data_IF_421559483737
#
_entry.id   IF_421559483737
#
_cell.length_a   1.000
_cell.length_b   1.000
_cell.length_c   1.000
_cell.angle_alpha   90.00
_cell.angle_beta   90.00
_cell.angle_gamma   90.00
#
_symmetry.space_group_name_H-M   'P 1'
#
loop_
_entity.id
_entity.type
_entity.pdbx_description
1 polymer ?
#
# COMPACT_ATOMS: atom_id res chain seq x y z
N UNK A 1 19.69 -6.98 -28.13
CA UNK A 1 18.76 -6.81 -27.02
C UNK A 1 19.00 -6.90 -25.46
N UNK A 2 19.59 -8.14 -25.36
CA UNK A 2 19.93 -8.41 -23.92
C UNK A 2 20.84 -7.50 -23.28
N UNK A 3 21.95 -6.99 -23.88
CA UNK A 3 22.85 -5.86 -23.57
C UNK A 3 22.28 -5.17 -22.94
N UNK A 4 21.09 -4.25 -24.14
CA UNK A 4 20.85 -3.09 -23.98
C UNK A 4 20.08 -2.45 -22.89
N UNK A 5 19.00 -3.48 -22.85
CA UNK A 5 18.41 -3.60 -21.30
C UNK A 5 19.55 -3.88 -19.94
N UNK A 6 20.31 -5.16 -20.15
CA UNK A 6 21.35 -5.21 -19.38
C UNK A 6 21.78 -3.57 -18.44
N UNK A 7 22.51 -2.80 -19.74
CA UNK A 7 22.81 -1.38 -19.71
C UNK A 7 21.98 -0.48 -19.31
N UNK A 8 20.36 -0.52 -19.48
CA UNK A 8 19.23 0.05 -18.98
C UNK A 8 19.42 0.12 -17.12
N UNK A 9 19.23 -1.47 -16.76
CA UNK A 9 19.14 -1.71 -15.40
C UNK A 9 20.61 -1.23 -14.78
N UNK A 10 21.59 -1.36 -15.36
CA UNK A 10 22.74 -0.67 -14.55
C UNK A 10 23.05 0.57 -14.44
N UNK A 11 22.08 1.53 -15.48
CA UNK A 11 22.25 2.72 -15.56
C UNK A 11 21.85 3.27 -14.40
N UNK A 12 20.08 2.84 -14.54
CA UNK A 12 18.31 3.19 -13.45
C UNK A 12 19.20 2.82 -12.15
N UNK A 13 20.25 1.95 -11.73
CA UNK A 13 20.66 1.54 -10.24
C UNK A 13 21.70 2.94 -10.03
N UNK A 14 22.25 3.62 -11.03
CA UNK A 14 23.79 4.55 -10.92
C UNK A 14 24.19 4.68 -11.86
N UNK A 15 24.53 3.68 -12.33
CA UNK A 15 25.86 3.33 -12.95
C UNK A 15 25.70 4.05 -14.06
N UNK A 16 25.67 5.16 -14.74
CA UNK A 16 25.29 5.76 -16.31
C UNK A 16 26.79 5.98 -16.59
N UNK A 17 27.48 6.86 -15.48
CA UNK A 17 28.82 7.39 -16.10
C UNK A 17 29.59 6.43 -16.70
N UNK A 18 29.82 5.21 -16.67
CA UNK A 18 29.88 4.44 -17.38
C UNK A 18 30.36 3.65 -18.60
N UNK A 19 29.08 4.53 -19.33
CA UNK A 19 28.48 3.76 -20.57
C UNK A 19 29.66 5.02 -21.64
N UNK A 20 29.38 4.41 -22.95
CA UNK A 20 29.89 4.88 -24.02
C UNK A 20 29.13 5.82 -24.31
N UNK A 21 28.87 6.93 -25.41
CA UNK A 21 27.94 7.66 -25.67
C UNK A 21 27.25 7.59 -26.32
N UNK A 22 26.92 6.51 -27.10
CA UNK A 22 26.06 5.65 -27.67
C UNK A 22 25.30 5.01 -26.92
N UNK A 23 25.81 4.36 -26.01
CA UNK A 23 24.86 3.71 -24.90
C UNK A 23 24.21 4.18 -24.53
N UNK A 24 24.87 5.36 -23.88
CA UNK A 24 23.87 6.45 -22.68
C UNK A 24 22.90 7.30 -23.29
N UNK A 25 22.73 7.36 -24.99
CA UNK A 25 21.39 7.85 -25.36
C UNK A 25 20.33 6.75 -25.75
N UNK A 26 20.58 5.67 -26.01
CA UNK A 26 20.35 4.51 -25.58
C UNK A 26 19.74 4.40 -24.97
N UNK A 27 19.57 4.14 -23.83
CA UNK A 27 19.48 3.65 -22.07
C UNK A 27 19.06 5.31 -21.68
N UNK A 28 19.33 6.08 -22.07
CA UNK A 28 18.01 7.83 -21.65
C UNK A 28 16.85 7.76 -22.96
N UNK A 29 16.88 6.86 -23.99
CA UNK A 29 15.82 6.67 -24.59
C UNK A 29 14.71 5.46 -24.00
N UNK A 30 15.66 4.51 -23.54
CA UNK A 30 15.11 3.89 -22.88
C UNK A 30 14.41 3.64 -21.70
N UNK A 31 15.11 4.58 -21.03
CA UNK A 31 14.37 4.53 -19.42
C UNK A 31 13.49 6.69 -19.58
N UNK A 32 13.45 6.69 -20.99
CA UNK A 32 12.24 7.88 -21.28
C UNK A 32 12.99 9.00 -20.25
N UNK A 33 14.07 8.89 -20.13
CA UNK A 33 15.04 10.51 -19.51
C UNK A 33 15.63 11.68 -20.45
N UNK A 34 14.84 12.35 -21.27
CA UNK A 34 15.27 13.81 -21.70
C UNK A 34 15.73 14.80 -21.23
N UNK A 35 16.13 14.33 -19.62
CA UNK A 35 17.41 15.38 -18.84
C UNK A 35 18.14 14.55 -19.13
N UNK A 36 18.50 13.23 -19.11
CA UNK A 36 20.21 12.86 -19.73
C UNK A 36 20.29 12.95 -20.78
N UNK A 37 19.97 13.42 -21.95
CA UNK A 37 20.05 13.68 -23.25
C UNK A 37 20.26 15.17 -22.96
N UNK A 38 19.56 15.91 -22.70
CA UNK A 38 20.17 17.18 -22.13
C UNK A 38 21.21 17.76 -21.47
N UNK A 39 21.88 16.50 -20.35
CA UNK A 39 23.00 16.88 -19.73
C UNK A 39 24.31 16.39 -20.64
N UNK A 40 24.34 15.84 -21.39
CA UNK A 40 24.45 14.93 -22.26
C UNK A 40 25.40 16.58 -23.88
N UNK A 41 24.49 17.35 -23.49
CA UNK A 41 24.03 18.75 -24.77
C UNK A 41 23.38 17.93 -25.87
N UNK A 42 22.54 16.47 -26.21
CA UNK A 42 21.90 15.97 -27.57
C UNK A 42 20.10 16.49 -27.17
N UNK A 43 19.74 16.89 -28.45
CA UNK A 43 18.68 16.68 -28.17
C UNK A 43 18.38 15.51 -28.53
N UNK A 44 16.71 15.20 -28.96
CA UNK A 44 15.83 13.84 -29.37
C UNK A 44 16.29 13.38 -30.25
N UNK A 45 16.58 14.61 -31.88
CA UNK A 45 16.71 14.24 -32.64
C UNK A 45 18.07 13.80 -33.48
N UNK A 46 18.87 14.56 -32.84
CA UNK A 46 20.45 13.90 -32.35
C UNK A 46 20.84 12.54 -31.63
N UNK A 47 19.80 12.55 -30.48
CA UNK A 47 20.13 10.92 -29.94
C UNK A 47 19.69 10.09 -31.08
N UNK A 48 18.34 10.32 -31.87
CA UNK A 48 17.90 9.03 -32.58
C UNK A 48 19.23 9.27 -33.93
N UNK A 49 19.74 9.98 -34.25
CA UNK A 49 20.23 9.71 -35.25
C UNK A 49 22.00 9.07 -34.44
N UNK A 50 22.40 9.73 -33.69
CA UNK A 50 23.75 8.89 -33.24
C UNK A 50 23.65 7.57 -32.89
N UNK A 51 22.21 7.31 -32.40
CA UNK A 51 22.05 5.61 -31.58
C UNK A 51 22.42 4.60 -32.96
N UNK A 52 21.43 5.21 -34.17
CA UNK A 52 21.25 4.40 -35.13
C UNK A 52 20.38 3.39 -35.21
N UNK A 53 20.01 3.10 -36.63
CA UNK A 53 18.74 2.21 -37.02
C UNK A 53 18.80 1.04 -36.18
N UNK A 54 19.99 0.28 -36.31
CA UNK A 54 20.05 -1.10 -35.83
C UNK A 54 19.39 -1.00 -34.17
N UNK A 55 19.87 -0.27 -33.06
CA UNK A 55 19.59 -0.17 -31.58
C UNK A 55 18.24 0.95 -31.20
N UNK A 56 18.11 1.53 -32.12
CA UNK A 56 16.63 2.31 -32.56
C UNK A 56 15.42 1.34 -32.55
N UNK A 57 15.39 0.15 -33.60
CA UNK A 57 14.47 -0.69 -33.64
C UNK A 57 14.20 -1.61 -32.63
N UNK A 58 15.29 -1.88 -31.78
CA UNK A 58 15.18 -2.21 -30.29
C UNK A 58 14.57 -1.52 -29.32
N UNK A 59 15.02 -0.10 -29.08
CA UNK A 59 14.19 0.70 -28.23
C UNK A 59 13.38 0.63 -27.57
N UNK A 60 11.67 0.06 -28.23
CA UNK A 60 10.85 0.08 -27.78
C UNK A 60 10.48 -0.95 -27.09
N UNK A 61 10.77 -2.20 -27.62
CA UNK A 61 10.84 -3.51 -26.72
C UNK A 61 11.87 -3.68 -25.36
N UNK A 62 13.13 -3.08 -25.73
CA UNK A 62 13.60 -2.81 -24.36
C UNK A 62 12.93 -1.93 -23.25
N UNK A 63 12.48 -0.53 -23.69
CA UNK A 63 11.76 0.27 -22.84
C UNK A 63 10.69 -0.35 -22.13
N UNK A 64 9.82 -1.55 -23.32
CA UNK A 64 8.56 -2.57 -22.38
C UNK A 64 9.16 -3.17 -21.40
N UNK A 65 10.22 -4.10 -21.41
CA UNK A 65 10.34 -5.14 -20.53
C UNK A 65 11.11 -5.02 -20.03
N UNK A 66 11.74 -3.28 -19.56
CA UNK A 66 11.94 -2.61 -18.43
C UNK A 66 11.16 -2.18 -17.44
N UNK A 67 9.98 -1.75 -18.03
CA UNK A 67 9.18 -1.40 -17.41
C UNK A 67 8.64 -2.67 -16.82
N UNK A 68 7.72 -3.98 -17.61
CA UNK A 68 7.27 -4.90 -16.72
C UNK A 68 8.54 -5.09 -15.55
N UNK A 69 9.73 -5.40 -15.96
CA UNK A 69 10.27 -5.89 -14.50
C UNK A 69 10.07 -5.43 -12.87
N UNK A 70 10.32 -3.60 -13.61
CA UNK A 70 9.36 -2.71 -12.38
C UNK A 70 8.22 -3.41 -12.01
N UNK A 71 7.26 -3.48 -12.49
CA UNK A 71 6.08 -3.85 -12.33
C UNK A 71 6.31 -5.05 -11.52
N UNK A 72 6.67 -5.89 -11.76
CA UNK A 72 7.09 -7.32 -11.19
C UNK A 72 7.81 -7.10 -10.20
N UNK A 73 8.74 -6.48 -10.10
CA UNK A 73 9.85 -6.24 -8.65
C UNK A 73 8.41 -5.26 -7.77
N UNK A 74 8.10 -4.61 -7.97
CA UNK A 74 6.77 -4.15 -6.83
C UNK A 74 5.92 -4.80 -6.84
N UNK A 75 5.06 -5.83 -7.39
CA UNK A 75 4.65 -6.71 -7.04
C UNK A 75 5.09 -7.60 -6.24
N UNK A 76 6.45 -8.51 -6.57
CA UNK A 76 6.66 -8.88 -5.28
C UNK A 76 7.01 -8.08 -4.10
N UNK A 77 7.47 -7.20 -3.95
CA UNK A 77 7.80 -6.10 -2.83
C UNK A 77 6.28 -6.06 -2.37
N UNK A 78 5.24 -6.29 -3.05
CA UNK A 78 4.32 -5.66 -2.10
C UNK A 78 3.34 -6.83 -1.68
N UNK A 79 3.54 -8.09 -2.83
CA UNK A 79 3.14 -9.39 -2.04
C UNK A 79 4.02 -9.55 -0.40
N UNK A 80 5.20 -9.58 -0.91
CA UNK A 80 5.93 -9.49 0.40
C UNK A 80 5.71 -8.97 1.92
N UNK A 81 5.81 -7.77 1.35
CA UNK A 81 4.67 -7.04 2.52
C UNK A 81 3.74 -7.20 3.45
N UNK A 82 2.93 -7.97 1.98
CA UNK A 82 1.55 -8.36 3.32
C UNK A 82 1.54 -9.73 2.96
N UNK A 83 2.26 -10.98 2.67
CA UNK A 83 2.58 -11.63 3.93
C UNK A 83 3.39 -11.81 4.93
N UNK A 84 4.58 -10.63 5.38
CA UNK A 84 4.87 -10.01 6.33
C UNK A 84 3.68 -9.43 7.63
N UNK A 85 3.06 -8.79 7.43
CA UNK A 85 2.03 -8.20 8.01
C UNK A 85 1.19 -9.41 7.84
N UNK A 86 0.81 -10.41 7.54
CA UNK A 86 0.03 -11.84 7.96
C UNK A 86 0.62 -12.53 8.84
N UNK A 87 2.09 -12.63 9.02
CA UNK A 87 2.46 -13.32 9.54
C UNK A 87 2.82 -12.56 11.01
N UNK A 88 2.92 -11.20 11.10
CA UNK A 88 2.98 -10.06 12.33
C UNK A 88 1.84 -10.60 13.25
N UNK A 89 0.53 -10.65 12.63
CA UNK A 89 -1.21 -11.12 12.92
C UNK A 89 -0.62 -12.64 13.68
N UNK A 90 -0.24 -13.54 13.11
CA UNK A 90 0.14 -15.22 13.29
C UNK A 90 0.78 -15.00 14.60
N UNK A 91 2.05 -14.36 14.36
CA UNK A 91 3.34 -15.02 14.91
C UNK A 91 3.13 -14.46 16.41
N UNK A 92 1.92 -14.73 17.59
CA UNK A 92 1.79 -14.41 18.52
C UNK A 92 0.54 -15.76 19.12
N UNK A 93 0.99 -16.87 18.82
CA UNK A 93 0.83 -17.95 19.39
C UNK A 93 -0.76 -18.78 18.63
N UNK A 94 -1.00 -19.89 19.69
CA UNK A 94 -1.46 -21.33 19.11
C UNK A 94 -3.26 -20.95 18.67
N UNK A 95 -3.90 -21.24 17.98
CA UNK A 95 -4.93 -21.12 16.86
C UNK A 95 -6.31 -20.49 18.05
N UNK A 96 -6.46 -20.53 19.13
CA UNK A 96 -7.05 -20.24 20.30
C UNK A 96 -6.82 -18.96 20.86
N UNK A 97 -5.74 -18.44 21.16
CA UNK A 97 -5.48 -17.36 21.82
C UNK A 97 -6.03 -16.04 21.09
N UNK A 98 -7.05 -15.09 22.09
CA UNK A 98 -7.81 -13.82 21.91
C UNK A 98 -6.39 -13.17 21.63
N UNK A 99 -6.14 -12.35 20.88
CA UNK A 99 -5.42 -10.82 20.82
C UNK A 99 -6.71 -9.82 20.91
N UNK A 100 -5.88 -9.19 22.19
CA UNK A 100 -6.09 -7.99 22.88
C UNK A 100 -6.06 -6.69 21.85
N UNK A 101 -6.63 -5.82 21.54
CA UNK A 101 -5.98 -4.82 20.02
C UNK A 101 -6.57 -3.60 20.93
N UNK A 102 -5.90 -2.45 21.39
CA UNK A 102 -6.42 -0.79 21.68
C UNK A 102 -6.81 -0.63 19.75
N UNK A 103 -7.91 0.00 19.54
CA UNK A 103 -8.29 0.13 18.10
C UNK A 103 -8.99 1.83 17.82
N UNK A 104 -8.64 2.39 16.87
CA UNK A 104 -9.13 3.60 16.69
C UNK A 104 -9.70 3.38 15.11
N UNK A 105 -11.24 3.75 15.00
CA UNK A 105 -12.08 4.09 13.85
C UNK A 105 -11.37 5.16 13.19
N UNK A 106 -10.59 4.82 12.00
CA UNK A 106 -10.54 5.46 11.11
C UNK A 106 -11.53 6.31 10.10
N UNK A 107 -11.71 5.05 9.02
CA UNK A 107 -13.18 5.20 8.50
C UNK A 107 -14.11 3.98 8.15
N UNK A 108 -15.32 4.08 7.59
CA UNK A 108 -16.17 3.01 7.01
C UNK A 108 -16.93 3.15 5.84
N UNK A 109 -17.17 2.46 5.19
CA UNK A 109 -18.02 2.45 4.14
C UNK A 109 -19.10 1.56 3.58
N UNK A 110 -20.09 1.67 2.97
CA UNK A 110 -21.20 1.00 2.77
C UNK A 110 -20.94 0.20 1.30
N UNK A 111 -21.34 -1.46 1.50
CA UNK A 111 -20.58 -2.10 -0.02
C UNK A 111 -22.30 -1.53 -0.58
N UNK A 112 -22.82 -1.09 -1.50
CA UNK A 112 -24.03 -0.90 -2.54
C UNK A 112 -24.57 -2.64 -2.33
N UNK A 113 -26.04 -2.30 -1.60
CA UNK A 113 -27.35 -3.29 -1.58
C UNK A 113 -26.55 -4.18 -0.63
N UNK A 114 -26.25 -3.55 0.58
CA UNK A 114 -26.53 -4.61 2.10
C UNK A 114 -25.28 -5.79 2.25
N UNK A 115 -24.66 -5.90 1.35
CA UNK A 115 -24.23 -6.89 1.14
C UNK A 115 -23.23 -7.33 2.47
N UNK A 116 -22.20 -6.11 2.88
CA UNK A 116 -21.55 -6.01 3.99
C UNK A 116 -21.43 -4.51 4.32
N UNK A 117 -20.83 -4.35 6.11
CA UNK A 117 -20.27 -2.74 6.38
C UNK A 117 -18.72 -3.12 6.52
N UNK A 118 -17.68 -2.49 6.02
CA UNK A 118 -16.53 -2.25 6.41
C UNK A 118 -16.06 -1.13 7.03
N UNK A 119 -14.64 -1.63 8.35
CA UNK A 119 -14.38 -0.75 9.07
C UNK A 119 -13.08 -0.76 9.10
N UNK A 120 -12.52 0.49 8.54
CA UNK A 120 -11.15 0.58 8.83
C UNK A 120 -10.89 1.05 10.41
N UNK A 121 -9.85 0.52 10.87
CA UNK A 121 -9.13 0.71 12.39
C UNK A 121 -7.75 0.53 12.17
N UNK A 122 -6.88 1.55 13.30
CA UNK A 122 -5.68 1.40 13.72
C UNK A 122 -5.76 0.92 14.76
N UNK A 123 -5.39 -0.53 14.73
CA UNK A 123 -5.02 -1.39 15.84
C UNK A 123 -3.86 -1.88 16.52
N UNK A 124 -3.49 -1.50 17.57
CA UNK A 124 -2.29 -1.44 18.60
C UNK A 124 -2.45 -2.45 19.53
N UNK A 125 -1.66 -3.55 19.02
CA UNK A 125 -1.47 -4.65 19.71
C UNK A 125 -0.57 -4.35 20.81
N UNK A 126 -0.51 -5.18 22.01
CA UNK A 126 -0.02 -5.41 23.18
C UNK A 126 1.74 -5.45 22.71
N UNK A 127 2.54 -4.60 22.70
CA UNK A 127 3.88 -5.56 23.04
C UNK A 127 4.03 -5.43 21.07
N UNK A 128 3.28 -5.03 20.20
CA UNK A 128 3.41 -5.45 19.06
C UNK A 128 3.21 -3.72 17.98
N UNK A 129 3.62 -3.72 17.02
CA UNK A 129 3.56 -2.45 15.89
C UNK A 129 2.32 -2.04 15.54
N UNK A 130 1.74 -1.43 15.88
CA UNK A 130 0.24 -0.60 15.08
C UNK A 130 0.00 -1.37 13.90
N UNK A 131 -1.09 -1.60 13.31
CA UNK A 131 -1.44 -2.14 12.24
C UNK A 131 -2.79 -1.79 11.59
N UNK A 132 -3.02 -0.89 10.47
CA UNK A 132 -4.06 -0.44 9.83
C UNK A 132 -4.83 -2.23 9.28
N UNK A 133 -5.94 -2.22 9.65
CA UNK A 133 -6.64 -3.20 9.59
C UNK A 133 -8.67 -2.83 8.74
N UNK A 134 -8.77 -3.11 7.45
CA UNK A 134 -10.00 -3.51 7.36
C UNK A 134 -11.06 -4.46 7.73
N UNK A 135 -11.71 -4.23 8.72
CA UNK A 135 -12.46 -5.77 9.04
C UNK A 135 -14.04 -5.89 8.26
N UNK A 136 -14.06 -6.70 7.85
CA UNK A 136 -15.68 -6.50 7.12
C UNK A 136 -16.49 -7.43 8.01
N UNK A 137 -17.71 -6.73 8.11
CA UNK A 137 -19.35 -6.95 9.48
C UNK A 137 -20.13 -7.97 8.41
N UNK A 138 -20.58 -8.98 8.24
CA UNK A 138 -21.27 -9.50 7.59
C UNK A 138 -23.16 -9.08 8.21
N UNK A 139 -23.85 -8.53 7.40
CA UNK A 139 -25.32 -8.01 7.56
C UNK A 139 -26.05 -8.82 8.98
N UNK A 140 -26.09 -10.13 8.98
CA UNK A 140 -26.12 -11.18 9.77
C UNK A 140 -25.73 -10.77 11.41
N UNK A 141 -24.47 -10.53 11.58
CA UNK A 141 -23.52 -9.78 12.51
C UNK A 141 -23.92 -8.76 13.18
N UNK A 142 -24.59 -8.00 12.12
CA UNK A 142 -24.30 -6.14 12.62
C UNK A 142 -25.35 -6.23 13.33
N UNK A 143 -26.17 -6.72 13.58
CA UNK A 143 -27.55 -6.32 14.74
C UNK A 143 -27.12 -6.71 15.83
N UNK A 144 -26.33 -7.98 16.11
CA UNK A 144 -25.47 -8.82 16.53
C UNK A 144 -24.82 -7.48 17.75
N UNK A 145 -23.58 -6.83 16.84
CA UNK A 145 -22.49 -5.61 17.01
C UNK A 145 -23.19 -4.83 18.04
N UNK A 146 -23.76 -4.25 17.41
CA UNK A 146 -25.14 -3.50 17.31
C UNK A 146 -25.41 -3.40 18.92
N UNK A 147 -26.39 -4.17 19.15
CA UNK A 147 -26.56 -4.67 20.53
C UNK A 147 -26.02 -4.80 21.49
N UNK A 148 -24.72 -5.53 21.44
CA UNK A 148 -23.89 -5.72 22.42
C UNK A 148 -22.82 -4.56 23.04
N UNK A 149 -22.49 -3.43 21.59
CA UNK A 149 -22.01 -1.92 22.35
C UNK A 149 -23.12 -1.19 22.78
N UNK A 150 -24.15 -1.25 22.25
CA UNK A 150 -25.22 -1.07 23.07
C UNK A 150 -25.50 -0.90 24.14
N UNK A 151 -25.87 -2.36 25.24
CA UNK A 151 -25.75 -3.20 26.12
C UNK A 151 -24.77 -2.94 27.17
N UNK A 152 -23.32 -2.34 26.51
CA UNK A 152 -22.10 -2.42 27.51
C UNK A 152 -22.25 -0.86 27.94
N UNK A 153 -22.55 0.47 27.11
CA UNK A 153 -22.97 1.68 27.08
C UNK A 153 -23.82 1.42 28.22
N UNK A 154 -25.20 1.36 28.00
CA UNK A 154 -26.34 1.09 28.93
C UNK A 154 -25.61 0.59 30.29
N UNK A 155 -25.27 -0.40 30.53
CA UNK A 155 -24.57 -0.83 31.76
C UNK A 155 -23.77 -0.07 32.56
N UNK A 156 -22.79 0.82 31.98
CA UNK A 156 -21.91 1.33 32.32
C UNK A 156 -22.46 2.75 32.71
N UNK A 157 -23.69 3.17 32.18
CA UNK A 157 -24.41 4.85 32.27
C UNK A 157 -25.76 4.21 33.25
N UNK A 158 -25.63 2.76 33.97
CA UNK A 158 -26.82 2.29 34.66
C UNK A 158 -26.62 3.04 36.07
N UNK A 159 -25.37 3.04 36.02
CA UNK A 159 -24.78 3.30 37.77
C UNK A 159 -24.52 4.74 38.20
N UNK A 160 -24.49 5.62 37.05
CA UNK A 160 -24.16 7.08 37.18
C UNK A 160 -23.15 7.23 35.74
N UNK A 161 -22.10 7.85 36.41
CA UNK A 161 -21.45 8.16 35.09
C UNK A 161 -19.73 7.13 34.97
N UNK A 162 -19.95 6.49 33.96
CA UNK A 162 -18.44 5.78 33.69
C UNK A 162 -17.16 6.11 34.12
N UNK A 163 -16.52 5.20 35.20
CA UNK A 163 -15.23 4.80 35.70
C UNK A 163 -14.46 6.09 34.69
N UNK A 164 -14.55 6.03 33.31
CA UNK A 164 -13.39 6.37 32.62
C UNK A 164 -14.03 7.90 31.90
N UNK A 165 -15.02 8.01 32.43
CA UNK A 165 -16.08 9.19 31.68
C UNK A 165 -15.10 10.40 31.57
N UNK A 166 -14.73 10.76 30.56
CA UNK A 166 -14.27 12.83 30.75
C UNK A 166 -14.98 13.83 31.53
N UNK A 167 -14.51 14.80 32.20
CA UNK A 167 -14.94 15.80 32.66
C UNK A 167 -15.77 17.07 31.27
N UNK A 168 -17.48 16.17 32.36
CA UNK A 168 -18.56 17.04 31.32
C UNK A 168 -19.01 15.71 29.83
N UNK A 169 -18.59 14.88 29.88
CA UNK A 169 -18.53 13.80 29.10
C UNK A 169 -20.82 13.60 29.27
N UNK A 170 -21.32 13.30 28.72
CA UNK A 170 -22.63 13.47 28.26
C UNK A 170 -23.44 11.68 28.03
N UNK A 171 -24.30 10.90 28.75
CA UNK A 171 -25.02 10.28 28.67
C UNK A 171 -25.40 9.85 26.73
N UNK A 172 -24.93 9.09 26.03
CA UNK A 172 -25.06 9.17 24.47
C UNK A 172 -26.69 9.05 24.57
N UNK A 173 -27.04 9.69 23.73
CA UNK A 173 -28.45 9.71 23.22
C UNK A 173 -29.01 8.37 22.49
N UNK A 174 -28.43 7.76 21.73
CA UNK A 174 -28.39 6.32 21.03
C UNK A 174 -27.93 5.29 22.01
N UNK A 175 -28.21 5.20 23.31
CA UNK A 175 -28.13 3.94 23.72
C UNK A 175 -29.91 3.31 24.85
N UNK A 176 -30.36 4.75 24.33
CA UNK A 176 -32.64 4.60 25.43
C UNK A 176 -32.73 4.08 23.54
N UNK A 177 -32.80 3.79 22.80
CA UNK A 177 -33.12 3.76 21.12
C UNK A 177 -33.95 5.25 20.61
N UNK A 178 -33.75 5.16 19.47
CA UNK A 178 -34.75 6.45 18.81
C UNK A 178 -36.20 5.85 19.02
#
# INVERSE_FOLDING_TARGET
MAQLLSKARTAAAGNFGVLSTGEKLAVALILNRPDWLAEMNYTLAEAIERVGPDWLRLIPAAARQFEQDRLDVASAEAEEARQAKLAMVRNGRAADDVIDFAATLVTYGEAPGYRDAHFVFDLQPIGGPAIRARIRVRPEDGEQIVRHVTSVHRFAWDRGEPIDAKPGEKRPKWIDGH
#
